data_IF_980778425901
#
_entry.id   IF_980778425901
#
_cell.length_a   1.000
_cell.length_b   1.000
_cell.length_c   1.000
_cell.angle_alpha   90.00
_cell.angle_beta   90.00
_cell.angle_gamma   90.00
#
_symmetry.space_group_name_H-M   'P 1'
#
loop_
_entity.id
_entity.type
_entity.pdbx_description
1 polymer ?
#
# COMPACT_ATOMS: atom_id res chain seq x y z
N UNK A 1 -10.89 -7.86 -16.77
CA UNK A 1 -9.78 -7.28 -15.24
C UNK A 1 -10.30 -6.03 -13.92
N UNK A 2 -10.19 -6.75 -12.84
CA UNK A 2 -11.09 -6.49 -11.50
C UNK A 2 -10.25 -5.26 -11.00
N UNK A 3 -10.74 -4.73 -9.76
CA UNK A 3 -9.80 -3.91 -9.38
C UNK A 3 -10.11 -4.73 -7.90
N UNK A 4 -10.36 -5.80 -7.86
CA UNK A 4 -10.62 -6.33 -6.19
C UNK A 4 -9.48 -7.73 -5.97
N UNK A 5 -8.52 -8.02 -5.26
CA UNK A 5 -7.56 -8.82 -5.41
C UNK A 5 -8.31 -10.47 -4.75
N UNK A 6 -9.74 -10.25 -4.61
CA UNK A 6 -10.64 -11.42 -3.80
C UNK A 6 -11.25 -12.40 -5.15
N UNK A 7 -11.87 -10.90 -5.99
CA UNK A 7 -12.43 -11.55 -7.16
C UNK A 7 -11.67 -12.28 -8.34
N UNK A 8 -10.08 -11.22 -8.39
CA UNK A 8 -9.38 -12.18 -9.12
C UNK A 8 -8.60 -13.79 -8.77
N UNK A 9 -8.68 -13.26 -7.24
CA UNK A 9 -8.40 -15.00 -6.94
C UNK A 9 -9.52 -16.04 -7.01
N UNK A 10 -10.61 -15.79 -7.33
CA UNK A 10 -11.98 -16.90 -7.63
C UNK A 10 -11.85 -17.58 -9.47
N UNK A 11 -11.48 -16.01 -9.85
CA UNK A 11 -11.67 -16.45 -11.22
C UNK A 11 -10.48 -16.65 -11.89
N UNK A 12 -9.05 -16.33 -11.33
CA UNK A 12 -7.85 -16.43 -12.16
C UNK A 12 -7.02 -17.43 -11.14
N UNK A 13 -6.27 -18.25 -12.32
CA UNK A 13 -5.20 -19.21 -11.13
C UNK A 13 -4.06 -18.19 -11.35
N UNK A 14 -4.02 -16.96 -12.01
CA UNK A 14 -2.47 -16.19 -12.00
C UNK A 14 -3.37 -14.88 -12.58
N UNK A 15 -2.54 -13.50 -11.51
CA UNK A 15 -3.26 -12.35 -11.26
C UNK A 15 -1.56 -11.87 -11.26
N UNK A 16 -2.04 -10.67 -12.21
CA UNK A 16 -0.40 -9.51 -12.40
C UNK A 16 -1.14 -8.34 -12.52
N UNK A 17 -0.77 -7.14 -11.26
CA UNK A 17 -0.91 -6.16 -10.63
C UNK A 17 -0.45 -5.07 -11.57
N UNK A 18 -1.42 -4.34 -12.19
CA UNK A 18 -1.31 -3.28 -12.76
C UNK A 18 -0.45 -1.87 -11.97
N UNK A 19 0.55 -1.43 -11.97
CA UNK A 19 0.82 -0.19 -11.46
C UNK A 19 1.21 0.87 -12.78
N UNK A 20 0.57 2.46 -13.04
CA UNK A 20 1.09 3.09 -13.78
C UNK A 20 1.55 2.83 -14.88
N UNK A 21 0.48 1.43 -15.65
CA UNK A 21 1.21 0.94 -16.75
C UNK A 21 2.67 0.07 -17.07
N UNK A 22 2.78 -0.25 -15.76
CA UNK A 22 3.57 -1.59 -15.71
C UNK A 22 3.35 -2.63 -14.55
N UNK A 23 3.33 -3.37 -14.78
CA UNK A 23 3.29 -4.74 -13.80
C UNK A 23 3.97 -4.64 -12.25
N UNK A 24 3.50 -4.46 -11.49
CA UNK A 24 4.13 -4.23 -10.59
C UNK A 24 4.54 -5.38 -9.48
N UNK A 25 3.75 -6.58 -9.58
CA UNK A 25 3.90 -7.98 -9.12
C UNK A 25 2.50 -8.92 -10.13
N UNK A 26 3.40 -9.93 -10.08
CA UNK A 26 2.47 -11.41 -10.72
C UNK A 26 2.97 -12.53 -10.04
N UNK A 27 1.51 -13.34 -9.81
CA UNK A 27 1.67 -14.55 -8.82
C UNK A 27 0.34 -14.73 -9.25
N UNK A 28 0.03 -16.28 -8.15
CA UNK A 28 -1.27 -16.58 -7.24
C UNK A 28 -1.17 -15.06 -6.40
N UNK A 29 -2.94 -15.58 -5.95
CA UNK A 29 -3.53 -14.48 -4.98
C UNK A 29 -2.62 -14.76 -3.37
N UNK A 30 -2.28 -15.81 -3.21
CA UNK A 30 -1.12 -16.12 -1.93
C UNK A 30 0.19 -15.73 -1.98
N UNK A 31 0.31 -15.30 -3.33
CA UNK A 31 1.84 -14.71 -3.07
C UNK A 31 1.60 -13.18 -3.18
N UNK A 32 0.71 -12.72 -3.90
CA UNK A 32 0.27 -11.53 -3.97
C UNK A 32 -0.03 -10.86 -2.62
N UNK A 33 -1.04 -11.56 -2.03
CA UNK A 33 -0.71 -11.32 -0.22
C UNK A 33 0.23 -11.07 0.42
N UNK A 34 1.03 -11.79 0.34
CA UNK A 34 2.22 -12.34 0.95
C UNK A 34 3.32 -11.22 0.94
N UNK A 35 3.02 -10.57 -0.63
CA UNK A 35 3.93 -9.58 -0.65
C UNK A 35 3.47 -8.77 -0.17
N UNK A 36 2.10 -8.22 0.27
CA UNK A 36 1.85 -7.21 1.05
C UNK A 36 1.75 -7.30 2.15
N UNK A 37 3.45 -6.76 3.21
CA UNK A 37 3.54 -7.83 4.21
C UNK A 37 2.46 -6.18 5.77
N UNK A 38 1.76 -7.37 6.14
CA UNK A 38 0.78 -6.98 7.49
C UNK A 38 0.41 -5.26 7.42
N UNK A 39 -0.84 -5.19 7.00
CA UNK A 39 -1.30 -3.94 7.61
C UNK A 39 -0.48 -3.09 7.44
N UNK A 40 -0.94 -2.12 6.40
CA UNK A 40 -0.86 -0.87 5.68
C UNK A 40 -1.50 0.46 6.89
N UNK A 41 -1.26 0.92 7.46
CA UNK A 41 -1.49 1.92 8.50
C UNK A 41 -1.28 3.83 8.10
N UNK A 42 -2.38 4.02 7.32
CA UNK A 42 -1.95 5.37 7.09
C UNK A 42 -2.77 6.23 8.14
N UNK A 43 -1.89 7.16 8.53
CA UNK A 43 -1.87 8.31 9.83
C UNK A 43 -1.81 9.53 8.57
N UNK A 44 -2.84 10.25 8.90
CA UNK A 44 -3.09 11.65 8.19
C UNK A 44 -3.18 12.87 9.31
N UNK A 45 -2.67 13.51 9.80
CA UNK A 45 -2.34 14.29 10.44
C UNK A 45 -2.81 15.88 9.73
N UNK A 46 -3.92 16.38 11.11
CA UNK A 46 -4.38 17.65 10.47
C UNK A 46 -3.76 19.26 11.00
N UNK A 47 -2.44 18.51 11.68
CA UNK A 47 -1.26 19.66 12.30
C UNK A 47 0.01 19.37 11.74
N UNK A 48 0.71 20.67 11.18
CA UNK A 48 1.88 20.37 10.63
C UNK A 48 2.86 19.64 11.68
N UNK A 49 2.99 20.33 12.74
CA UNK A 49 3.47 20.11 14.05
C UNK A 49 3.71 18.74 14.86
N UNK A 50 2.37 18.72 14.69
CA UNK A 50 2.07 16.75 15.10
C UNK A 50 2.68 15.97 13.72
N UNK A 51 2.76 16.87 13.24
CA UNK A 51 3.40 15.72 11.90
C UNK A 51 4.68 15.63 12.11
N UNK A 52 5.44 17.10 11.63
CA UNK A 52 7.01 16.09 11.97
C UNK A 52 7.55 15.86 13.26
N UNK A 53 6.84 15.71 14.53
CA UNK A 53 7.01 15.00 15.66
C UNK A 53 6.74 13.60 15.18
N UNK A 54 5.93 13.05 14.59
CA UNK A 54 5.04 11.76 14.30
C UNK A 54 6.45 11.21 13.40
N UNK A 55 6.65 12.01 11.85
CA UNK A 55 7.80 11.59 11.69
C UNK A 55 8.76 11.26 11.67
N UNK A 56 9.51 12.17 13.13
CA UNK A 56 10.19 12.23 13.48
C UNK A 56 10.92 10.85 14.12
N UNK A 57 9.87 10.40 15.28
CA UNK A 57 9.42 8.93 16.29
C UNK A 57 8.99 7.77 15.50
N UNK A 58 8.68 7.77 14.35
CA UNK A 58 8.65 6.45 12.95
C UNK A 58 9.43 6.71 11.78
N UNK A 59 10.02 5.79 12.80
CA UNK A 59 11.17 5.19 11.39
C UNK A 59 10.40 4.32 10.19
N UNK A 60 11.15 4.13 9.10
CA UNK A 60 10.44 3.44 7.80
C UNK A 60 9.32 3.55 7.04
N UNK A 61 8.60 4.67 7.92
CA UNK A 61 7.37 5.43 6.90
C UNK A 61 7.76 5.90 6.00
N UNK A 62 7.33 6.02 4.38
CA UNK A 62 6.59 6.92 3.79
C UNK A 62 6.36 7.95 4.12
N UNK A 63 6.98 9.35 3.62
CA UNK A 63 6.60 10.46 3.96
C UNK A 63 6.04 11.37 2.99
N UNK A 64 4.79 12.06 3.05
CA UNK A 64 3.84 12.87 2.22
C UNK A 64 3.65 14.30 3.23
N UNK A 65 4.49 14.89 2.55
CA UNK A 65 4.53 16.28 3.58
C UNK A 65 3.20 17.44 2.39
N UNK A 66 2.74 17.05 1.30
CA UNK A 66 2.18 18.19 1.14
C UNK A 66 0.58 17.45 1.61
N UNK A 67 0.25 15.67 1.59
CA UNK A 67 -0.98 15.63 2.49
C UNK A 67 -0.88 15.56 3.87
N UNK A 68 0.48 15.71 4.53
CA UNK A 68 0.60 15.49 6.06
C UNK A 68 0.53 14.23 6.75
N UNK A 69 0.56 12.94 5.57
CA UNK A 69 0.25 11.45 5.73
C UNK A 69 1.42 10.99 5.79
N UNK A 70 1.84 9.65 6.65
CA UNK A 70 2.67 8.66 7.13
C UNK A 70 2.32 7.70 6.85
N UNK A 71 2.69 6.48 5.84
CA UNK A 71 2.50 5.20 5.69
C UNK A 71 3.63 4.31 5.77
#
# INVERSE_FOLDING_TARGET
>A
TTQYLEEADQLADRIAVLNEGRIAAEGSAEELKRLVPGGHVRLRFTDPDTYRSAAGALRGTTRDDEALTLR
#
